data_IF_351633770247
#
_entry.id   IF_351633770247
#
_cell.length_a   1.000
_cell.length_b   1.000
_cell.length_c   1.000
_cell.angle_alpha   90.00
_cell.angle_beta   90.00
_cell.angle_gamma   90.00
#
_symmetry.space_group_name_H-M   'P 1'
#
loop_
_entity.id
_entity.type
_entity.pdbx_description
1 polymer ?
#
# COMPACT_ATOMS: atom_id res chain seq x y z
N UNK A 1 -15.84 15.45 -11.61
CA UNK A 1 -16.98 15.27 -10.56
C UNK A 1 -16.27 14.41 -10.03
N UNK A 2 -15.80 14.56 -8.81
CA UNK A 2 -15.92 13.14 -7.71
C UNK A 2 -16.81 12.53 -7.94
N UNK A 3 -16.92 11.22 -8.05
CA UNK A 3 -17.79 10.03 -7.61
C UNK A 3 -17.84 9.00 -7.01
N UNK A 4 -18.81 8.40 -6.24
CA UNK A 4 -18.28 6.94 -5.34
C UNK A 4 -19.14 5.98 -5.47
N UNK A 5 -18.78 4.64 -4.84
CA UNK A 5 -19.84 3.69 -5.60
C UNK A 5 -20.58 3.63 -4.94
N UNK A 6 -21.99 3.62 -5.73
CA UNK A 6 -23.15 3.43 -4.89
C UNK A 6 -23.09 2.12 -3.81
N UNK A 7 -23.43 2.19 -2.46
CA UNK A 7 -23.58 1.13 -1.77
C UNK A 7 -21.92 0.91 -0.75
N UNK A 8 -20.92 2.21 -1.16
CA UNK A 8 -19.92 1.77 -0.74
C UNK A 8 -18.91 0.70 -1.58
N UNK A 9 -17.52 1.17 -1.12
CA UNK A 9 -16.53 0.23 -1.83
C UNK A 9 -16.48 -1.20 -1.53
N UNK A 10 -17.10 -1.49 -0.62
CA UNK A 10 -17.22 -3.12 -0.54
C UNK A 10 -17.99 -3.98 -2.03
N UNK A 11 -18.81 -2.90 -2.36
CA UNK A 11 -19.83 -3.62 -3.74
C UNK A 11 -19.06 -4.01 -4.91
N UNK A 12 -17.70 -3.40 -5.06
CA UNK A 12 -17.04 -3.83 -6.02
C UNK A 12 -15.64 -4.34 -5.79
N UNK A 13 -15.69 -4.56 -4.55
CA UNK A 13 -14.66 -5.93 -3.73
C UNK A 13 -15.28 -7.21 -3.68
N UNK A 14 -16.93 -7.29 -3.49
CA UNK A 14 -17.39 -8.35 -3.83
C UNK A 14 -17.68 -8.74 -4.79
N UNK A 15 -18.34 -8.07 -5.72
CA UNK A 15 -18.41 -8.28 -7.61
C UNK A 15 -17.27 -8.97 -8.45
N UNK A 16 -15.62 -8.08 -7.64
CA UNK A 16 -14.47 -8.62 -7.74
C UNK A 16 -13.94 -10.13 -7.23
N UNK A 17 -14.81 -10.17 -6.02
CA UNK A 17 -14.60 -11.97 -5.69
C UNK A 17 -15.20 -12.70 -6.13
N UNK A 18 -16.43 -12.40 -6.51
CA UNK A 18 -17.41 -13.77 -7.34
C UNK A 18 -16.62 -14.09 -8.90
N UNK A 19 -16.12 -13.13 -9.66
CA UNK A 19 -15.56 -13.16 -10.50
C UNK A 19 -14.51 -13.74 -10.55
N UNK A 20 -13.51 -14.03 -9.74
CA UNK A 20 -12.29 -14.17 -9.72
C UNK A 20 -12.11 -15.85 -9.52
N UNK A 21 -11.70 -16.21 -10.22
CA UNK A 21 -11.43 -17.71 -10.59
C UNK A 21 -10.37 -18.23 -9.64
N UNK A 22 -8.96 -17.26 -9.31
CA UNK A 22 -8.34 -17.63 -7.85
C UNK A 22 -8.66 -17.57 -6.86
N UNK A 23 -7.57 -17.98 -5.41
CA UNK A 23 -7.45 -18.23 -4.10
C UNK A 23 -7.66 -17.07 -3.94
N UNK A 24 -8.81 -16.45 -2.83
CA UNK A 24 -8.75 -15.95 -1.99
C UNK A 24 -8.86 -16.41 -0.48
N UNK A 25 -7.37 -16.13 0.26
CA UNK A 25 -6.99 -16.29 1.27
C UNK A 25 -7.38 -15.43 2.09
N UNK A 26 -8.17 -14.96 3.48
CA UNK A 26 -8.19 -14.34 4.25
C UNK A 26 -7.48 -14.85 5.78
N UNK A 27 -7.36 -13.83 6.86
CA UNK A 27 -6.66 -13.74 7.95
C UNK A 27 -5.06 -14.66 7.48
N UNK A 28 -4.50 -14.58 6.14
CA UNK A 28 -3.10 -15.22 5.82
C UNK A 28 -2.42 -14.12 5.92
N UNK A 29 -1.57 -14.19 6.74
CA UNK A 29 -0.38 -12.56 6.97
C UNK A 29 0.32 -13.11 6.19
N UNK A 30 1.34 -12.78 5.10
CA UNK A 30 2.14 -13.05 4.86
C UNK A 30 3.16 -12.35 5.72
N UNK A 31 4.56 -13.60 6.42
CA UNK A 31 5.63 -12.92 6.95
C UNK A 31 6.56 -13.24 6.39
N UNK A 32 6.83 -13.59 5.32
CA UNK A 32 8.59 -13.97 4.71
C UNK A 32 8.11 -14.20 3.02
N UNK A 33 8.78 -13.59 1.93
CA UNK A 33 9.36 -13.69 0.75
C UNK A 33 10.32 -14.04 0.59
N UNK A 34 10.66 -15.39 0.33
CA UNK A 34 11.78 -15.72 -0.33
C UNK A 34 11.83 -16.10 -1.56
N UNK A 35 12.84 -15.57 -2.72
CA UNK A 35 13.40 -15.67 -4.06
C UNK A 35 14.13 -16.46 -4.38
N UNK A 36 14.40 -17.09 -5.02
CA UNK A 36 14.75 -18.45 -5.69
C UNK A 36 15.05 -17.79 -7.78
N UNK A 37 15.71 -19.08 -7.82
CA UNK A 37 16.00 -18.35 -9.57
C UNK A 37 15.14 -18.99 -10.01
N UNK A 38 13.68 -20.11 -9.84
CA UNK A 38 13.16 -20.86 -10.83
C UNK A 38 11.55 -20.51 -9.80
N UNK A 39 11.50 -20.17 -8.66
CA UNK A 39 10.21 -20.19 -7.94
C UNK A 39 10.56 -18.43 -6.92
N UNK A 40 9.43 -18.40 -6.28
CA UNK A 40 9.18 -17.66 -4.66
C UNK A 40 8.65 -18.49 -3.89
N UNK A 41 9.02 -18.50 -2.79
CA UNK A 41 8.10 -19.13 -1.64
C UNK A 41 7.33 -17.77 -0.94
N UNK A 42 6.22 -18.02 -0.36
CA UNK A 42 5.47 -17.45 0.32
C UNK A 42 4.50 -17.88 2.40
N UNK A 43 5.70 -17.66 3.10
CA UNK A 43 5.33 -17.87 4.14
C UNK A 43 4.19 -17.41 5.47
N UNK A 44 3.34 -17.88 5.78
CA UNK A 44 2.68 -17.69 6.85
C UNK A 44 2.54 -18.44 7.92
N UNK A 45 1.63 -17.95 8.80
CA UNK A 45 1.49 -18.58 10.31
C UNK A 45 1.33 -20.42 9.89
N UNK A 46 1.38 -20.54 9.28
CA UNK A 46 0.11 -22.09 9.33
C UNK A 46 1.24 -22.77 7.98
N UNK A 47 1.87 -22.47 6.88
CA UNK A 47 2.07 -23.01 5.92
C UNK A 47 3.37 -22.01 5.09
N UNK A 48 4.32 -22.80 4.19
CA UNK A 48 4.85 -22.39 3.41
C UNK A 48 4.53 -22.59 1.78
N UNK A 49 4.11 -21.98 0.80
CA UNK A 49 3.58 -22.01 -0.53
C UNK A 49 4.56 -21.59 -1.60
N UNK A 50 4.39 -22.28 -2.31
CA UNK A 50 5.86 -21.90 -4.19
C UNK A 50 5.13 -20.88 -4.73
N UNK A 51 5.67 -20.09 -5.63
CA UNK A 51 4.65 -19.77 -6.83
C UNK A 51 5.76 -19.13 -7.35
N UNK A 52 5.56 -19.01 -8.86
CA UNK A 52 6.42 -18.56 -9.72
C UNK A 52 6.75 -17.48 -10.00
N UNK A 53 5.87 -16.63 -9.29
CA UNK A 53 6.21 -14.85 -9.30
C UNK A 53 5.30 -14.37 -7.87
N UNK A 54 5.83 -13.42 -7.29
CA UNK A 54 4.40 -12.37 -6.89
C UNK A 54 4.39 -11.04 -7.22
N UNK A 55 3.51 -10.44 -6.75
CA UNK A 55 3.08 -9.45 -6.67
C UNK A 55 2.54 -8.90 -5.57
N UNK A 56 3.66 -8.10 -4.83
CA UNK A 56 3.15 -7.17 -3.56
C UNK A 56 2.72 -6.33 -3.29
N UNK A 57 1.28 -6.35 -3.33
CA UNK A 57 0.37 -5.24 -3.01
C UNK A 57 0.18 -4.49 -1.79
N UNK A 58 0.86 -4.60 -0.55
CA UNK A 58 0.81 -4.01 0.36
C UNK A 58 1.79 -2.93 0.39
N UNK A 59 2.02 -1.62 2.26
CA UNK A 59 2.45 -0.46 2.11
C UNK A 59 4.14 -1.18 1.69
N UNK A 60 4.92 -0.25 1.30
CA UNK A 60 6.10 -0.47 0.70
C UNK A 60 6.96 -1.06 1.87
N UNK A 61 7.05 -0.32 2.97
CA UNK A 61 8.03 -0.78 3.88
C UNK A 61 7.51 -2.20 4.81
N UNK A 62 6.12 -2.72 4.32
CA UNK A 62 5.60 -3.81 4.82
C UNK A 62 6.15 -5.13 3.82
N UNK A 63 6.09 -4.83 2.85
CA UNK A 63 6.90 -4.97 1.40
C UNK A 63 8.73 -5.78 1.54
N UNK A 64 8.83 -4.71 2.13
CA UNK A 64 10.45 -4.36 2.66
C UNK A 64 10.63 -5.70 3.54
N UNK A 65 9.79 -5.22 4.58
CA UNK A 65 10.19 -6.30 5.79
C UNK A 65 9.77 -7.69 5.41
N UNK A 66 8.80 -8.30 4.95
CA UNK A 66 8.70 -9.59 4.35
C UNK A 66 9.33 -10.08 3.06
N UNK A 67 10.30 -9.19 2.37
CA UNK A 67 11.42 -9.91 1.71
C UNK A 67 12.46 -10.14 2.64
N UNK A 68 13.01 -11.79 2.39
CA UNK A 68 14.36 -12.29 3.43
C UNK A 68 15.53 -11.61 3.15
N UNK A 69 15.50 -11.24 1.59
CA UNK A 69 16.91 -10.77 0.93
C UNK A 69 16.57 -9.60 0.38
N UNK A 70 16.00 -8.35 0.27
CA UNK A 70 16.15 -7.29 -0.73
C UNK A 70 17.11 -6.89 -0.92
N UNK A 71 17.19 -6.53 -1.91
CA UNK A 71 18.58 -5.97 -3.01
C UNK A 71 18.80 -4.46 -2.37
N UNK A 72 19.55 -3.76 -2.66
CA UNK A 72 19.80 -2.84 -2.70
C UNK A 72 19.00 -1.84 -2.95
N UNK A 73 18.90 -1.73 -4.41
CA UNK A 73 17.80 -1.04 -4.81
C UNK A 73 16.52 -0.84 -4.23
N UNK A 74 15.89 -2.40 -3.77
CA UNK A 74 14.55 -2.71 -3.12
C UNK A 74 14.84 -1.87 -2.01
N UNK A 75 16.06 -2.32 -0.78
CA UNK A 75 15.92 -1.36 0.40
C UNK A 75 15.88 -0.25 -0.04
N UNK A 76 16.80 0.74 -0.93
CA UNK A 76 16.63 2.42 -1.02
C UNK A 76 15.29 2.60 -1.32
N UNK A 77 14.51 2.01 -2.56
CA UNK A 77 13.51 2.42 -3.13
C UNK A 77 11.96 2.31 -2.29
N UNK A 78 12.12 1.34 -1.49
CA UNK A 78 10.93 0.56 -0.73
C UNK A 78 11.53 1.23 0.70
N UNK A 79 12.21 1.27 0.68
CA UNK A 79 12.45 2.28 2.22
C UNK A 79 12.35 3.71 2.44
N UNK A 80 12.84 4.43 0.87
CA UNK A 80 12.21 6.39 1.07
C UNK A 80 11.00 6.28 1.52
N UNK A 81 9.93 5.71 1.15
CA UNK A 81 8.47 5.85 1.06
C UNK A 81 8.42 5.66 2.65
N UNK A 82 8.11 7.03 3.63
CA UNK A 82 7.83 6.71 5.05
C UNK A 82 6.56 6.59 5.20
N UNK A 83 6.27 5.65 6.22
CA UNK A 83 4.95 6.06 6.78
C UNK A 83 4.41 6.54 8.21
N UNK A 84 3.89 7.48 8.48
CA UNK A 84 3.57 7.83 9.56
C UNK A 84 1.35 7.37 9.93
N UNK A 85 2.04 7.47 11.58
CA UNK A 85 0.43 6.71 11.76
C UNK A 85 -0.58 7.58 12.38
N UNK A 86 -1.63 7.61 11.74
CA UNK A 86 -2.99 8.54 12.00
C UNK A 86 -4.30 8.04 12.58
N UNK A 87 -4.62 8.76 13.62
CA UNK A 87 -5.74 8.36 14.24
C UNK A 87 -6.67 8.95 13.26
N UNK A 88 -7.84 8.12 13.35
CA UNK A 88 -8.88 8.36 12.21
C UNK A 88 -10.17 7.80 13.48
N UNK A 89 -10.67 8.87 13.52
CA UNK A 89 -12.46 8.92 14.04
C UNK A 89 -13.41 9.06 13.49
N UNK A 90 -14.43 8.23 13.59
CA UNK A 90 -15.79 8.27 12.65
C UNK A 90 -16.78 8.82 14.22
N UNK A 91 -17.33 9.98 13.98
CA UNK A 91 -17.98 10.67 15.08
C UNK A 91 -18.97 11.86 14.07
N UNK A 92 -19.93 12.58 15.02
CA UNK A 92 -21.27 12.79 15.05
C UNK A 92 -20.78 14.17 15.38
N UNK A 93 -20.03 14.62 16.10
CA UNK A 93 -19.70 15.88 16.64
C UNK A 93 -19.22 17.64 15.37
N UNK A 94 -20.60 18.08 15.30
CA UNK A 94 -20.63 18.96 14.47
C UNK A 94 -19.48 20.15 14.94
N UNK A 95 -18.93 20.29 16.01
CA UNK A 95 -18.25 21.75 16.06
C UNK A 95 -16.63 21.34 15.76
N UNK A 96 -16.45 19.82 14.87
CA UNK A 96 -15.09 20.26 14.31
C UNK A 96 -15.17 21.17 12.82
N UNK A 97 -15.87 21.34 12.49
CA UNK A 97 -16.50 21.59 10.99
C UNK A 97 -16.42 23.96 11.33
N UNK A 98 -16.58 24.42 10.58
CA UNK A 98 -16.54 25.58 10.50
C UNK A 98 -18.01 26.14 11.07
N UNK A 99 -18.16 27.82 12.12
CA UNK A 99 -19.16 28.00 12.72
C UNK A 99 -20.25 28.32 12.00
N UNK A 100 -20.25 28.71 10.88
CA UNK A 100 -21.33 28.67 9.56
C UNK A 100 -21.19 27.57 8.42
N UNK A 101 -22.31 26.79 8.76
CA UNK A 101 -22.85 25.66 7.59
C UNK A 101 -22.30 26.17 6.34
N UNK A 102 -22.94 27.31 5.63
CA UNK A 102 -22.15 27.81 4.64
C UNK A 102 -20.92 27.51 3.97
N UNK A 103 -20.26 27.39 5.26
CA UNK A 103 -18.52 27.31 4.55
C UNK A 103 -18.40 25.69 5.07
N UNK A 104 -19.33 25.13 5.30
CA UNK A 104 -18.79 23.45 5.27
C UNK A 104 -18.26 23.23 3.81
N UNK A 105 -16.98 22.29 3.95
CA UNK A 105 -16.65 21.81 3.01
C UNK A 105 -16.74 20.07 3.20
N UNK A 106 -16.57 19.25 1.87
CA UNK A 106 -16.25 18.11 1.92
C UNK A 106 -15.01 17.62 2.76
N UNK A 107 -14.00 18.32 2.48
CA UNK A 107 -12.69 18.29 3.55
C UNK A 107 -12.29 19.84 4.26
N UNK A 108 -12.36 19.37 4.96
CA UNK A 108 -11.86 20.97 6.45
C UNK A 108 -10.61 20.53 7.23
N UNK A 109 -9.96 21.38 7.19
CA UNK A 109 -8.97 21.57 7.41
C UNK A 109 -8.57 22.39 8.63
N UNK A 110 -7.93 21.92 9.91
CA UNK A 110 -7.68 23.32 11.52
C UNK A 110 -6.55 22.31 11.42
N UNK A 111 -5.51 23.84 11.82
CA UNK A 111 -4.62 24.38 12.65
C UNK A 111 -4.48 24.58 13.50
N UNK A 112 -3.79 24.14 14.42
CA UNK A 112 -3.35 24.86 16.27
C UNK A 112 -2.08 25.64 16.20
N UNK A 113 -2.00 26.60 15.57
CA UNK A 113 -1.37 27.82 15.72
C UNK A 113 -0.06 27.80 16.90
N UNK A 114 -0.45 27.48 17.76
CA UNK A 114 0.41 27.37 19.28
C UNK A 114 0.83 25.82 19.25
N UNK A 115 0.99 24.82 18.90
CA UNK A 115 1.74 23.62 18.48
C UNK A 115 2.00 23.58 17.19
N UNK A 116 1.40 24.13 16.30
CA UNK A 116 1.27 23.82 14.85
C UNK A 116 0.68 22.36 14.25
N UNK A 117 0.17 21.24 15.52
CA UNK A 117 -0.32 20.46 15.15
C UNK A 117 -1.98 20.68 13.71
N UNK A 118 -1.96 19.79 13.06
CA UNK A 118 -3.35 20.00 12.11
C UNK A 118 -4.35 18.53 12.64
N UNK A 119 -5.68 19.07 12.11
CA UNK A 119 -6.32 17.72 12.01
C UNK A 119 -7.11 17.78 10.74
N UNK A 120 -7.75 16.69 10.06
CA UNK A 120 -8.74 16.99 8.71
C UNK A 120 -9.61 16.00 9.34
N UNK A 121 -10.70 17.16 8.84
CA UNK A 121 -12.66 16.31 9.17
C UNK A 121 -12.94 16.42 7.63
N UNK A 122 -13.20 14.89 7.67
CA UNK A 122 -14.39 14.72 6.14
C UNK A 122 -15.51 15.12 6.28
N UNK A 123 -16.50 15.52 6.06
CA UNK A 123 -17.74 15.72 6.03
C UNK A 123 -18.46 14.64 4.91
N UNK A 124 -18.92 13.22 5.60
CA UNK A 124 -18.89 12.17 5.24
C UNK A 124 -20.65 12.14 4.19
N UNK A 125 -21.90 12.97 4.86
CA UNK A 125 -22.56 13.48 4.25
C UNK A 125 -22.62 14.15 2.50
N UNK A 126 -21.88 14.92 2.52
CA UNK A 126 -21.29 15.66 1.19
C UNK A 126 -20.60 14.56 0.41
N UNK A 127 -19.47 14.07 1.45
CA UNK A 127 -18.47 12.88 0.32
C UNK A 127 -19.45 11.62 -0.44
N UNK A 128 -20.39 11.12 0.15
CA UNK A 128 -20.98 10.02 -0.21
C UNK A 128 -22.62 10.42 -0.22
N UNK A 129 -22.70 11.39 -0.21
CA UNK A 129 -24.52 11.86 -0.30
C UNK A 129 -25.46 11.22 0.51
N UNK A 130 -25.07 10.81 2.22
CA UNK A 130 -25.57 10.45 2.81
C UNK A 130 -26.61 11.22 3.63
N UNK A 131 -28.08 10.56 3.34
CA UNK A 131 -28.88 11.70 4.45
C UNK A 131 -29.28 11.21 5.40
N UNK A 132 -29.70 12.55 6.52
CA UNK A 132 -29.67 12.17 7.75
C UNK A 132 -28.83 12.91 8.85
N UNK A 133 -28.78 12.02 9.88
CA UNK A 133 -27.47 12.28 10.93
C UNK A 133 -26.36 12.65 10.61
N UNK A 134 -25.72 13.77 10.72
CA UNK A 134 -24.54 13.96 9.92
C UNK A 134 -23.04 13.14 10.54
N UNK A 135 -22.32 12.34 10.10
CA UNK A 135 -21.22 12.07 9.98
C UNK A 135 -20.03 12.32 9.51
N UNK A 136 -18.86 12.63 10.21
CA UNK A 136 -17.78 13.01 10.26
C UNK A 136 -16.81 12.19 10.41
N UNK A 137 -15.70 12.45 9.63
CA UNK A 137 -14.24 11.34 10.10
C UNK A 137 -13.15 12.03 10.14
N UNK A 138 -12.68 12.62 11.20
CA UNK A 138 -11.40 13.60 11.70
C UNK A 138 -10.31 12.49 12.01
N UNK A 139 -9.47 12.98 10.99
CA UNK A 139 -7.43 12.48 11.43
C UNK A 139 -6.94 12.95 12.12
N UNK A 140 -6.25 12.70 13.00
CA UNK A 140 -5.75 13.26 14.31
C UNK A 140 -6.07 14.21 15.07
N UNK A 141 -6.90 14.40 15.17
CA UNK A 141 -7.93 14.89 16.55
C UNK A 141 -7.33 15.76 17.33
N UNK A 142 -7.24 17.32 17.03
CA UNK A 142 -6.68 17.97 18.17
C UNK A 142 -6.86 17.69 19.83
N UNK A 143 -8.54 17.06 19.89
CA UNK A 143 -9.22 16.94 21.08
C UNK A 143 -9.96 16.03 20.88
N UNK A 144 -10.67 15.20 22.05
CA UNK A 144 -11.43 14.26 21.58
C UNK A 144 -13.09 14.69 21.15
N UNK A 145 -13.63 13.98 19.71
CA UNK A 145 -14.71 14.22 19.28
C UNK A 145 -15.67 13.56 20.23
N UNK A 146 -16.64 14.55 20.38
CA UNK A 146 -18.57 13.41 20.93
C UNK A 146 -19.13 12.92 20.11
N UNK A 147 -19.86 12.03 20.67
CA UNK A 147 -20.22 11.28 19.76
C UNK A 147 -19.31 9.69 19.12
N UNK A 148 -18.53 9.44 19.48
CA UNK A 148 -17.85 8.21 18.88
C UNK A 148 -18.20 7.31 18.44
N UNK A 149 -18.42 7.12 17.28
CA UNK A 149 -19.06 5.43 16.51
C UNK A 149 -17.63 4.34 16.86
N UNK A 150 -16.84 5.20 16.17
CA UNK A 150 -15.53 3.96 15.86
C UNK A 150 -14.85 4.63 15.93
N UNK A 151 -12.81 3.92 16.10
CA UNK A 151 -11.82 4.52 16.23
C UNK A 151 -10.91 3.68 15.58
N UNK A 152 -9.92 4.14 14.70
CA UNK A 152 -8.79 2.90 14.02
C UNK A 152 -7.89 4.01 14.09
N UNK A 153 -6.29 3.30 14.00
CA UNK A 153 -5.04 3.97 13.23
C UNK A 153 -5.02 3.21 11.98
N UNK A 154 -4.99 4.16 11.26
CA UNK A 154 -4.28 3.99 10.17
C UNK A 154 -2.51 4.61 9.52
N UNK A 155 -2.04 4.05 8.63
CA UNK A 155 -0.89 4.25 8.10
C UNK A 155 -0.63 5.08 7.03
N UNK A 156 -0.52 6.21 6.48
CA UNK A 156 -0.12 6.97 5.85
C UNK A 156 1.33 6.88 5.23
N UNK A 157 1.41 6.52 3.86
CA UNK A 157 2.60 6.90 3.27
C UNK A 157 2.67 8.75 3.45
N UNK A 158 3.67 8.92 3.48
CA UNK A 158 4.74 10.68 3.56
C UNK A 158 4.95 10.46 2.27
N UNK A 159 3.94 11.44 0.93
CA UNK A 159 4.39 11.61 -0.49
C UNK A 159 5.17 12.74 -0.31
N UNK A 160 6.27 13.27 0.37
CA UNK A 160 7.28 14.17 0.03
C UNK A 160 8.38 13.72 -0.55
N UNK A 161 9.46 14.79 -1.35
CA UNK A 161 10.47 14.43 -2.52
C UNK A 161 11.63 13.63 -2.20
N UNK A 162 11.56 12.53 -1.02
CA UNK A 162 12.02 11.16 -1.26
C UNK A 162 11.33 10.39 -1.83
N UNK A 163 9.82 9.89 -1.41
CA UNK A 163 9.03 9.28 -2.14
C UNK A 163 8.31 9.67 -3.27
N UNK A 164 8.81 10.66 -4.07
CA UNK A 164 8.82 11.26 -5.39
C UNK A 164 10.04 10.15 -6.11
N UNK A 165 11.00 10.85 -5.46
CA UNK A 165 12.01 10.11 -6.38
C UNK A 165 12.48 8.80 -6.64
N UNK A 166 11.98 7.67 -5.00
CA UNK A 166 11.72 6.43 -5.34
C UNK A 166 10.60 5.98 -6.11
N UNK A 167 9.59 7.03 -6.69
CA UNK A 167 8.75 6.51 -7.73
C UNK A 167 9.07 6.71 -8.84
N UNK A 168 10.56 7.82 -9.43
CA UNK A 168 10.90 7.29 -10.61
C UNK A 168 11.65 6.27 -10.75
N UNK A 169 12.05 5.45 -9.73
CA UNK A 169 12.95 4.13 -9.52
C UNK A 169 12.14 2.70 -9.99
N UNK A 170 10.93 3.55 -9.42
CA UNK A 170 10.27 2.07 -9.75
C UNK A 170 10.93 0.91 -10.61
N UNK A 171 11.45 1.11 -11.71
CA UNK A 171 11.28 0.26 -12.60
C UNK A 171 12.67 -0.34 -12.18
N UNK A 172 13.95 -0.09 -11.70
CA UNK A 172 15.38 -0.85 -11.26
C UNK A 172 14.68 -2.33 -10.16
N UNK A 173 13.47 -1.97 -9.83
CA UNK A 173 12.91 -2.68 -9.27
C UNK A 173 11.79 -3.73 -9.31
N UNK A 174 11.26 -3.43 -10.04
CA UNK A 174 9.36 -4.16 -10.48
C UNK A 174 10.11 -5.23 -11.53
N UNK A 175 10.13 -6.48 -11.26
CA UNK A 175 9.72 -7.68 -12.05
C UNK A 175 11.41 -8.20 -11.88
N UNK A 176 12.84 -7.74 -11.07
CA UNK A 176 13.54 -8.58 -10.50
C UNK A 176 13.19 -9.26 -9.69
N UNK A 177 13.94 -10.25 -9.80
CA UNK A 177 13.96 -11.78 -8.55
C UNK A 177 12.56 -11.89 -8.77
N UNK A 178 11.30 -12.00 -9.38
CA UNK A 178 10.26 -12.63 -9.42
C UNK A 178 9.28 -12.04 -9.00
N UNK A 179 9.89 -10.81 -8.35
CA UNK A 179 9.15 -9.76 -7.87
C UNK A 179 8.59 -8.83 -8.13
N UNK A 180 7.52 -8.31 -7.72
CA UNK A 180 6.61 -6.97 -8.74
C UNK A 180 6.03 -6.28 -7.66
N UNK A 181 5.97 -4.52 -7.56
CA UNK A 181 5.32 -3.69 -6.60
C UNK A 181 4.30 -3.14 -7.00
N UNK A 182 3.16 -2.94 -6.61
CA UNK A 182 2.17 -2.23 -6.54
C UNK A 182 1.42 -1.47 -5.36
N UNK A 183 0.55 -0.56 -5.32
CA UNK A 183 0.19 0.14 -4.11
C UNK A 183 0.40 1.89 -4.57
N UNK A 184 -1.40 2.67 -3.85
CA UNK A 184 -1.51 4.09 -3.93
C UNK A 184 -0.12 4.75 -3.78
N UNK A 185 1.32 4.34 -3.11
CA UNK A 185 1.77 4.80 -2.78
C UNK A 185 3.26 5.20 -3.86
N UNK A 186 2.72 4.68 -5.51
CA UNK A 186 3.13 5.01 -6.61
C UNK A 186 2.74 5.94 -7.36
N UNK A 187 1.86 6.68 -6.71
CA UNK A 187 0.91 7.83 -7.43
C UNK A 187 1.00 9.14 -6.36
N UNK A 188 -0.14 9.50 -5.83
CA UNK A 188 -0.55 10.23 -4.77
C UNK A 188 -1.68 10.03 -3.53
N UNK A 189 -1.14 8.52 -3.84
CA UNK A 189 -2.01 7.96 -2.62
C UNK A 189 -3.44 7.69 -2.58
N UNK A 190 -3.99 7.88 -3.57
CA UNK A 190 -5.75 7.63 -4.06
C UNK A 190 -6.12 5.88 -4.73
N UNK A 191 -7.22 6.03 -4.42
CA UNK A 191 -7.59 4.59 -5.59
C UNK A 191 -6.90 4.49 -6.42
N UNK A 192 -7.17 5.29 -7.60
CA UNK A 192 -6.97 5.41 -8.98
C UNK A 192 -5.16 4.72 -8.98
N UNK A 193 -4.60 5.54 -8.42
CA UNK A 193 -3.33 5.08 -8.24
C UNK A 193 -2.72 3.55 -7.85
N UNK A 194 -3.50 2.70 -7.06
CA UNK A 194 -3.45 1.67 -6.56
C UNK A 194 -3.65 0.57 -7.74
N UNK A 195 -5.24 1.43 -8.06
CA UNK A 195 -4.96 0.26 -9.42
C UNK A 195 -4.91 0.70 -10.64
N UNK A 196 -3.95 1.64 -10.94
CA UNK A 196 -3.12 1.74 -11.74
C UNK A 196 -1.81 1.09 -11.57
N UNK A 197 -1.63 1.03 -10.28
CA UNK A 197 0.31 0.66 -10.61
C UNK A 197 -0.22 -1.17 -10.43
N UNK A 198 -1.36 -1.59 -9.81
CA UNK A 198 -1.53 -3.06 -10.11
C UNK A 198 -1.89 -3.56 -11.41
N UNK A 199 -1.98 -2.43 -12.51
CA UNK A 199 -2.46 -3.05 -13.56
C UNK A 199 -1.26 -3.37 -14.43
N UNK A 200 0.02 -2.75 -13.77
CA UNK A 200 0.97 -2.24 -14.65
C UNK A 200 1.84 -2.96 -14.03
N UNK A 201 1.88 -3.54 -12.71
CA UNK A 201 2.68 -4.82 -12.60
C UNK A 201 2.03 -6.15 -12.72
N UNK A 202 0.68 -6.25 -13.09
CA UNK A 202 0.66 -7.32 -13.69
C UNK A 202 0.59 -7.79 -15.48
N UNK A 203 0.62 -6.73 -16.26
CA UNK A 203 0.92 -6.30 -17.53
C UNK A 203 2.60 -6.79 -17.34
N UNK A 204 3.37 -6.81 -16.51
CA UNK A 204 4.62 -6.86 -16.71
C UNK A 204 4.82 -7.96 -15.96
N UNK A 205 4.14 -8.43 -15.13
CA UNK A 205 4.19 -10.08 -15.33
C UNK A 205 3.79 -10.96 -16.01
N UNK A 206 2.81 -10.93 -16.93
CA UNK A 206 2.69 -11.56 -17.78
C UNK A 206 3.62 -11.39 -18.94
N UNK A 207 3.62 -10.07 -19.43
CA UNK A 207 5.21 -9.91 -20.33
C UNK A 207 6.48 -10.82 -19.61
N UNK A 208 6.73 -11.35 -18.74
CA UNK A 208 7.92 -11.60 -18.22
C UNK A 208 7.35 -13.51 -17.89
N UNK A 209 6.06 -13.58 -17.83
CA UNK A 209 5.39 -15.08 -17.32
C UNK A 209 6.03 -16.43 -18.68
N UNK A 210 6.12 -15.99 -20.01
CA UNK A 210 7.46 -16.98 -20.58
C UNK A 210 8.90 -17.60 -20.05
N UNK A 211 9.12 -16.46 -19.50
CA UNK A 211 10.93 -16.72 -19.03
C UNK A 211 10.81 -17.31 -17.31
N UNK A 212 9.42 -17.26 -16.38
CA UNK A 212 9.26 -17.92 -15.58
C UNK A 212 8.73 -18.98 -15.28
N UNK A 213 7.61 -19.42 -16.62
CA UNK A 213 7.74 -20.99 -16.68
C UNK A 213 8.71 -22.03 -16.98
N UNK A 214 9.59 -21.59 -17.95
CA UNK A 214 10.48 -22.11 -18.35
C UNK A 214 11.35 -22.76 -16.95
N UNK A 215 11.20 -23.91 -16.33
CA UNK A 215 12.17 -24.14 -15.32
C UNK A 215 13.30 -24.97 -16.20
N UNK A 216 14.57 -23.90 -15.43
CA UNK A 216 15.99 -24.84 -15.58
C UNK A 216 15.63 -26.13 -14.99
N UNK A 217 16.47 -27.15 -15.59
CA UNK A 217 16.68 -28.62 -14.61
C UNK A 217 17.26 -27.83 -13.40
N UNK A 218 17.23 -29.23 -12.21
CA UNK A 218 17.41 -28.89 -11.48
C UNK A 218 19.02 -28.19 -10.61
N UNK A 219 18.63 -27.01 -10.64
CA UNK A 219 20.29 -26.38 -9.98
C UNK A 219 20.00 -26.37 -8.66
N UNK A 220 21.07 -27.30 -8.14
CA UNK A 220 21.58 -26.96 -6.88
C UNK A 220 21.29 -25.47 -5.91
N UNK A 221 20.96 -25.47 -4.77
CA UNK A 221 20.68 -24.19 -3.89
C UNK A 221 21.81 -23.67 -3.41
N UNK A 222 22.87 -23.87 -3.77
CA UNK A 222 24.30 -23.07 -4.01
C UNK A 222 24.59 -22.18 -4.86
N UNK A 223 23.87 -21.85 -5.67
CA UNK A 223 24.51 -21.36 -6.92
C UNK A 223 23.67 -19.70 -6.90
N UNK A 224 22.75 -19.30 -5.59
CA UNK A 224 21.90 -18.13 -6.08
C UNK A 224 23.17 -17.43 -4.77
N UNK A 225 23.50 -17.69 -3.56
CA UNK A 225 24.69 -17.40 -2.41
C UNK A 225 25.95 -17.06 -3.09
N UNK A 226 26.52 -17.52 -4.57
CA UNK A 226 27.48 -16.83 -5.18
C UNK A 226 27.50 -15.62 -5.65
N UNK A 227 26.13 -15.17 -6.30
CA UNK A 227 26.50 -13.97 -6.94
C UNK A 227 26.19 -12.56 -6.67
N UNK A 228 25.81 -12.96 -5.41
CA UNK A 228 25.57 -11.44 -4.58
C UNK A 228 26.80 -10.68 -3.69
N UNK A 229 27.88 -11.78 -3.68
CA UNK A 229 28.95 -11.82 -2.63
C UNK A 229 30.05 -10.75 -3.78
N UNK A 230 30.02 -10.92 -4.62
CA UNK A 230 31.07 -10.46 -5.99
C UNK A 230 30.88 -8.97 -6.00
N UNK A 231 29.99 -7.96 -5.72
CA UNK A 231 30.09 -6.62 -5.59
C UNK A 231 30.83 -5.71 -5.30
N UNK A 232 31.42 -6.27 -3.90
CA UNK A 232 32.19 -5.23 -2.72
C UNK A 232 33.71 -5.26 -2.79
N UNK A 233 34.55 -6.07 -3.63
CA UNK A 233 36.12 -5.98 -3.88
C UNK A 233 36.61 -5.33 -5.44
N UNK A 234 35.98 -4.63 -6.10
CA UNK A 234 36.61 -4.16 -6.83
C UNK A 234 36.70 -2.02 -6.31
N UNK A 235 37.40 -2.09 -5.09
CA UNK A 235 38.20 -0.30 -5.08
C UNK A 235 38.40 -0.48 -4.10
N UNK A 236 40.16 -0.72 -4.26
CA UNK A 236 40.68 -0.45 -3.16
C UNK A 236 42.54 -1.04 -4.41
N UNK A 237 43.02 0.38 -4.67
CA UNK A 237 44.49 -0.48 -5.91
C UNK A 237 44.58 0.93 -6.44
#
# INVERSE_FOLDING_TARGET
MWQVVSGGASQYLEAFAEQFAGDIRCNSKVHKVRRYQDRVTIETATETTEFDAVIMACHSDQALEALVQPSQAEAEVLGAIKYVDNQVILHGDASYMPRDPQNWSSWNARIDEETGRSETTYWMNRVQGIRGPQFFITLNPLCAPKRIWTERKYRHPVLGADAYEAQQRREEINGSGRTFYCGAYWGMGGHEDGFRSGIDAAERLLDKLPEFTRRPGPTNESDYSADMGNADQRQGG
#
